data_IF_119729015629
#
_entry.id   IF_119729015629
#
_cell.length_a   1.000
_cell.length_b   1.000
_cell.length_c   1.000
_cell.angle_alpha   90.00
_cell.angle_beta   90.00
_cell.angle_gamma   90.00
#
_symmetry.space_group_name_H-M   'P 1'
#
loop_
_entity.id
_entity.type
_entity.pdbx_description
1 polymer ?
#
# COMPACT_ATOMS: atom_id res chain seq x y z
N UNK A 1 3.95 -28.72 3.16
CA UNK A 1 1.95 -28.10 3.70
C UNK A 1 1.73 -26.64 4.03
N UNK A 2 0.80 -25.94 3.99
CA UNK A 2 0.24 -24.71 4.33
C UNK A 2 -0.43 -25.09 6.24
N UNK A 3 -0.17 -24.33 6.65
CA UNK A 3 -0.27 -25.12 8.03
C UNK A 3 -1.16 -22.98 8.49
N UNK A 4 -2.45 -23.63 8.94
CA UNK A 4 -3.17 -23.11 9.43
C UNK A 4 -4.31 -23.32 10.13
N UNK A 5 -4.54 -22.25 11.82
CA UNK A 5 -5.98 -22.58 12.11
C UNK A 5 -7.02 -21.22 12.51
N UNK A 6 -8.03 -21.61 12.35
CA UNK A 6 -9.12 -20.79 12.96
C UNK A 6 -9.56 -20.45 14.16
N UNK A 7 -8.81 -20.80 14.96
CA UNK A 7 -9.15 -21.20 16.54
C UNK A 7 -8.86 -19.55 16.86
N UNK A 8 -10.15 -18.73 17.52
CA UNK A 8 -10.66 -17.38 18.01
C UNK A 8 -9.56 -17.46 19.11
N UNK A 9 -8.22 -16.54 19.39
CA UNK A 9 -7.51 -16.10 20.16
C UNK A 9 -5.76 -17.25 20.10
N UNK A 10 -5.77 -17.33 18.58
CA UNK A 10 -4.84 -17.81 18.60
C UNK A 10 -3.84 -17.28 17.80
N UNK A 11 -2.91 -16.33 18.08
CA UNK A 11 -2.46 -15.10 17.89
C UNK A 11 -1.01 -15.34 16.76
N UNK A 12 -0.48 -16.39 16.53
CA UNK A 12 0.22 -17.21 15.79
C UNK A 12 -0.66 -16.72 14.78
N UNK A 13 -2.05 -17.50 14.49
CA UNK A 13 -2.60 -17.17 13.08
C UNK A 13 -3.69 -16.17 12.94
N UNK A 14 -4.14 -15.68 13.97
CA UNK A 14 -5.09 -14.79 13.35
C UNK A 14 -4.61 -13.35 14.81
N UNK A 15 -4.57 -12.08 13.99
CA UNK A 15 -4.69 -11.23 14.70
C UNK A 15 -5.59 -10.11 14.47
N UNK A 16 -6.32 -9.22 15.58
CA UNK A 16 -7.45 -8.67 15.51
C UNK A 16 -6.62 -6.74 15.92
N UNK A 17 -6.43 -6.24 14.71
CA UNK A 17 -5.93 -4.88 15.34
C UNK A 17 -7.50 -3.97 15.13
N UNK A 18 -6.50 -2.53 15.10
CA UNK A 18 -7.41 -1.25 15.02
C UNK A 18 -8.83 -1.43 15.90
N UNK A 19 -9.37 -1.82 17.20
CA UNK A 19 -10.08 -1.67 17.97
C UNK A 19 -11.25 -2.92 16.93
N UNK A 20 -10.85 -4.05 16.41
CA UNK A 20 -10.94 -5.30 15.61
C UNK A 20 -11.38 -4.91 14.33
N UNK A 21 -11.13 -3.64 13.81
CA UNK A 21 -11.64 -2.72 12.08
C UNK A 21 -10.87 -3.64 11.30
N UNK A 22 -9.38 -4.54 11.78
CA UNK A 22 -8.91 -4.96 11.00
C UNK A 22 -8.53 -6.68 11.29
N UNK A 23 -8.15 -7.52 10.47
CA UNK A 23 -8.18 -8.78 10.80
C UNK A 23 -6.95 -9.29 10.17
N UNK A 24 -5.68 -10.05 10.76
CA UNK A 24 -4.88 -10.14 9.78
C UNK A 24 -4.61 -11.82 10.31
N UNK A 25 -4.52 -12.75 8.98
CA UNK A 25 -4.22 -13.91 8.87
C UNK A 25 -3.19 -14.36 8.57
N UNK A 26 -2.21 -15.08 9.27
CA UNK A 26 -1.20 -15.68 9.12
C UNK A 26 -0.95 -16.87 8.55
N UNK A 27 -1.20 -17.63 7.19
CA UNK A 27 -0.88 -18.85 6.69
C UNK A 27 0.46 -19.72 6.49
N UNK A 28 0.91 -20.65 7.36
CA UNK A 28 2.23 -20.69 7.63
C UNK A 28 2.80 -22.09 6.73
N UNK A 29 3.65 -21.70 6.18
CA UNK A 29 4.34 -23.07 5.71
C UNK A 29 5.97 -23.21 5.28
N UNK A 30 6.46 -24.12 5.36
CA UNK A 30 7.93 -24.36 5.48
C UNK A 30 8.47 -24.24 4.09
N UNK A 31 9.57 -23.35 3.77
CA UNK A 31 9.82 -23.32 2.62
C UNK A 31 10.60 -24.25 2.45
N UNK A 32 10.60 -25.27 0.88
CA UNK A 32 11.62 -25.70 0.97
C UNK A 32 12.92 -25.47 0.63
N UNK A 33 13.00 -23.97 -0.21
CA UNK A 33 14.17 -23.35 -0.61
C UNK A 33 15.00 -22.89 0.75
N UNK A 34 14.68 -22.32 1.27
CA UNK A 34 14.93 -21.65 2.81
C UNK A 34 15.30 -22.31 3.69
N UNK A 35 15.02 -23.32 3.88
CA UNK A 35 14.54 -24.12 4.97
C UNK A 35 14.17 -23.76 6.13
N UNK A 36 13.32 -22.94 5.88
CA UNK A 36 12.55 -21.81 7.25
C UNK A 36 11.53 -21.82 7.14
N UNK A 37 10.49 -21.98 8.16
CA UNK A 37 9.33 -21.35 8.46
C UNK A 37 8.63 -19.62 7.79
N UNK A 38 8.18 -19.86 6.67
CA UNK A 38 7.48 -18.56 6.06
C UNK A 38 6.11 -18.52 6.17
N UNK A 39 5.41 -17.29 6.54
CA UNK A 39 3.89 -17.17 6.16
C UNK A 39 3.25 -16.39 5.30
N UNK A 40 2.00 -16.54 4.56
CA UNK A 40 1.20 -15.82 3.56
C UNK A 40 0.73 -14.46 4.64
N UNK A 41 0.57 -13.62 4.56
CA UNK A 41 -0.03 -12.13 5.76
C UNK A 41 -1.34 -12.33 4.83
N UNK A 42 -2.57 -12.41 5.20
CA UNK A 42 -4.29 -11.86 4.24
C UNK A 42 -4.28 -11.44 5.52
N UNK A 43 -4.85 -9.74 5.23
CA UNK A 43 -5.43 -8.60 5.70
C UNK A 43 -6.31 -8.33 5.48
N UNK A 44 -7.51 -8.19 5.92
CA UNK A 44 -8.87 -7.92 5.85
C UNK A 44 -9.14 -6.41 6.67
N UNK A 45 -9.23 -5.33 6.10
CA UNK A 45 -10.13 -4.21 6.32
C UNK A 45 -11.40 -3.63 6.59
N UNK A 46 -12.26 -3.95 7.34
CA UNK A 46 -13.40 -3.58 7.16
C UNK A 46 -14.10 -2.14 7.75
N UNK A 47 -12.95 -1.22 7.57
CA UNK A 47 -13.67 0.24 8.11
C UNK A 47 -12.68 0.68 7.52
N UNK A 48 -13.16 0.76 5.82
CA UNK A 48 -12.11 1.57 4.80
C UNK A 48 -12.94 3.03 3.85
N UNK A 49 -12.65 3.95 4.16
CA UNK A 49 -13.34 4.71 3.05
C UNK A 49 -12.88 5.17 2.12
N UNK A 50 -13.75 4.23 1.20
CA UNK A 50 -13.67 3.76 -0.69
C UNK A 50 -14.20 5.40 -1.80
N UNK A 51 -13.28 5.37 -2.03
CA UNK A 51 -13.59 6.91 -2.99
C UNK A 51 -13.84 6.35 -4.43
N UNK A 52 -13.22 5.17 -4.56
CA UNK A 52 -13.44 4.63 -6.23
C UNK A 52 -13.79 3.42 -6.13
N UNK A 53 -14.64 3.05 -7.04
CA UNK A 53 -15.30 1.55 -7.32
C UNK A 53 -14.40 0.87 -6.94
N UNK A 54 -14.43 -0.91 -7.07
CA UNK A 54 -13.31 -1.82 -7.82
C UNK A 54 -14.03 -1.89 -8.67
N UNK A 55 -12.73 -2.35 -9.86
CA UNK A 55 -12.87 -3.16 -10.98
C UNK A 55 -12.65 -4.86 -10.91
N UNK A 56 -13.36 -5.11 -11.96
CA UNK A 56 -12.64 -6.73 -12.25
C UNK A 56 -11.58 -6.61 -13.53
N UNK A 57 -10.59 -7.35 -13.10
CA UNK A 57 -9.73 -7.70 -14.09
C UNK A 57 -8.84 -8.71 -14.03
N UNK A 58 -8.69 -9.56 -15.36
CA UNK A 58 -8.05 -10.62 -15.36
C UNK A 58 -6.68 -10.81 -15.20
N UNK A 59 -5.98 -11.80 -14.12
CA UNK A 59 -4.59 -11.61 -13.69
C UNK A 59 -3.86 -12.39 -14.87
N UNK A 60 -2.89 -11.91 -15.20
CA UNK A 60 -1.89 -12.53 -15.50
C UNK A 60 -1.15 -13.60 -14.73
N UNK A 61 -0.89 -14.68 -16.07
CA UNK A 61 0.25 -15.71 -15.05
C UNK A 61 1.69 -15.01 -14.81
N UNK A 62 2.42 -15.79 -13.69
CA UNK A 62 3.48 -15.67 -13.49
C UNK A 62 4.34 -16.61 -14.15
N UNK A 63 4.08 -17.80 -14.37
CA UNK A 63 4.46 -18.68 -15.58
C UNK A 63 4.14 -18.03 -16.91
N UNK A 64 5.09 -17.80 -18.00
CA UNK A 64 5.87 -17.44 -19.28
C UNK A 64 4.94 -18.83 -20.08
N UNK A 65 4.77 -18.77 -21.15
CA UNK A 65 4.58 -19.45 -22.36
C UNK A 65 5.66 -19.75 -22.98
N UNK A 66 6.10 -21.16 -22.77
CA UNK A 66 6.77 -22.04 -22.91
C UNK A 66 6.57 -23.63 -23.46
N UNK A 67 6.80 -23.57 -24.58
CA UNK A 67 6.35 -25.13 -25.03
C UNK A 67 7.35 -26.34 -24.49
N UNK A 68 8.38 -25.56 -23.55
CA UNK A 68 9.70 -26.83 -23.06
C UNK A 68 9.00 -27.02 -21.63
N UNK A 69 7.78 -25.76 -21.04
CA UNK A 69 7.43 -25.94 -20.03
C UNK A 69 6.18 -27.01 -20.10
N UNK A 70 5.45 -26.59 -20.93
CA UNK A 70 4.35 -27.53 -21.25
C UNK A 70 4.54 -29.00 -21.30
N UNK A 71 5.47 -29.35 -22.38
CA UNK A 71 6.06 -30.21 -22.31
C UNK A 71 6.46 -31.28 -21.01
N UNK A 72 7.35 -30.81 -20.04
CA UNK A 72 8.08 -30.77 -18.82
C UNK A 72 7.05 -31.17 -17.64
N UNK A 73 5.77 -30.44 -17.85
CA UNK A 73 5.09 -30.15 -16.72
C UNK A 73 3.63 -30.03 -16.91
N UNK A 74 2.87 -30.46 -17.65
CA UNK A 74 1.66 -30.15 -18.37
C UNK A 74 0.74 -29.88 -17.17
N UNK A 75 0.57 -30.49 -16.63
CA UNK A 75 -0.22 -30.26 -15.10
C UNK A 75 0.11 -28.92 -14.90
N UNK A 76 0.94 -28.93 -14.05
CA UNK A 76 1.11 -27.90 -13.58
C UNK A 76 1.00 -26.20 -14.28
N UNK A 77 1.13 -26.63 -15.81
CA UNK A 77 0.97 -25.46 -16.65
C UNK A 77 -0.67 -25.50 -17.01
N UNK A 78 -0.83 -26.25 -16.93
CA UNK A 78 -2.35 -25.61 -17.51
C UNK A 78 -3.16 -25.37 -16.36
N UNK A 79 -2.61 -25.66 -14.70
CA UNK A 79 -2.98 -25.17 -13.28
C UNK A 79 -2.76 -23.98 -13.29
N UNK A 80 -1.24 -23.68 -13.25
CA UNK A 80 -1.02 -22.41 -13.26
C UNK A 80 -1.25 -21.29 -14.36
N UNK A 81 -1.81 -21.96 -15.36
CA UNK A 81 -1.79 -20.92 -16.66
C UNK A 81 -3.51 -20.31 -16.45
N UNK A 82 -4.11 -20.76 -15.80
CA UNK A 82 -5.78 -20.21 -16.00
C UNK A 82 -5.92 -19.07 -15.32
N UNK A 83 -5.98 -18.36 -16.59
CA UNK A 83 -6.66 -16.96 -16.14
C UNK A 83 -8.02 -17.08 -15.55
N UNK A 84 -7.83 -15.95 -14.19
CA UNK A 84 -8.68 -15.91 -13.70
C UNK A 84 -9.01 -14.58 -13.91
N UNK A 85 -10.64 -14.12 -12.95
CA UNK A 85 -11.11 -12.57 -13.10
C UNK A 85 -11.08 -12.30 -11.51
N UNK A 86 -10.39 -11.26 -11.07
CA UNK A 86 -10.39 -10.93 -9.58
C UNK A 86 -11.04 -9.24 -9.00
N UNK A 87 -11.60 -9.37 -8.49
CA UNK A 87 -11.62 -7.86 -8.01
C UNK A 87 -10.73 -6.98 -7.09
N UNK A 88 -10.88 -5.88 -8.03
CA UNK A 88 -9.28 -5.26 -7.78
C UNK A 88 -9.33 -3.69 -7.26
N UNK A 89 -9.10 -3.34 -6.22
CA UNK A 89 -9.00 -1.58 -5.83
C UNK A 89 -8.14 -0.87 -7.71
N UNK A 90 -9.13 0.12 -7.48
CA UNK A 90 -8.84 1.35 -8.58
C UNK A 90 -7.52 1.73 -8.60
N UNK A 91 -6.63 2.49 -9.60
CA UNK A 91 -5.44 2.48 -9.52
C UNK A 91 -5.04 3.95 -8.97
N UNK A 92 -6.84 5.01 -8.73
CA UNK A 92 -6.78 6.22 -7.89
C UNK A 92 -6.87 5.41 -6.33
N UNK A 93 -7.47 4.88 -6.15
CA UNK A 93 -7.85 4.14 -4.75
C UNK A 93 -6.37 3.79 -3.72
N UNK A 94 -5.67 3.08 -4.75
CA UNK A 94 -4.37 2.48 -4.04
C UNK A 94 -3.75 4.05 -4.35
N UNK A 95 -2.99 4.72 -5.13
CA UNK A 95 -2.62 6.11 -4.71
C UNK A 95 -2.91 6.93 -3.75
N UNK A 96 -4.10 7.06 -3.44
CA UNK A 96 -4.99 8.01 -2.73
C UNK A 96 -4.27 7.40 -1.00
N UNK A 97 -4.62 5.76 -1.23
CA UNK A 97 -4.61 5.34 0.39
C UNK A 97 -2.83 5.29 0.54
N UNK A 98 -1.86 5.36 -0.11
CA UNK A 98 -0.66 5.24 -0.20
C UNK A 98 -0.08 6.45 0.44
N UNK A 99 -0.38 7.32 -0.13
CA UNK A 99 -0.44 9.07 0.29
C UNK A 99 -0.66 9.12 1.53
N UNK A 100 -2.14 8.92 1.92
CA UNK A 100 -2.26 8.82 3.49
C UNK A 100 -1.84 8.26 4.10
N UNK A 101 -1.26 7.17 4.22
CA UNK A 101 -0.46 6.07 4.64
C UNK A 101 0.78 6.72 4.81
N UNK A 102 1.72 7.39 4.22
CA UNK A 102 2.91 8.22 4.53
C UNK A 102 2.53 9.14 5.24
N UNK A 103 1.40 10.07 5.34
CA UNK A 103 1.45 10.77 6.75
C UNK A 103 0.91 10.22 7.74
N UNK A 104 0.56 9.11 8.21
CA UNK A 104 -0.72 8.97 9.18
C UNK A 104 0.14 7.57 9.64
N UNK A 105 1.12 6.74 8.87
CA UNK A 105 1.77 5.73 9.47
C UNK A 105 3.12 6.13 10.51
N UNK A 106 3.53 4.90 11.85
CA UNK A 106 4.61 5.42 12.78
C UNK A 106 6.20 6.12 11.72
N UNK A 107 6.07 5.48 10.51
CA UNK A 107 7.77 5.18 9.99
C UNK A 107 7.22 5.15 8.70
N UNK A 108 8.86 5.73 8.09
CA UNK A 108 9.07 6.06 6.40
C UNK A 108 9.14 4.74 5.68
N UNK A 109 7.95 4.38 4.80
CA UNK A 109 8.48 3.13 3.94
C UNK A 109 8.38 3.74 2.35
N UNK A 110 9.58 3.13 2.62
CA UNK A 110 10.66 4.18 1.27
C UNK A 110 9.49 3.05 -0.30
N UNK A 111 9.45 1.98 0.16
CA UNK A 111 8.59 1.15 -0.93
C UNK A 111 7.31 2.46 -1.29
N UNK A 112 6.67 2.95 -0.77
CA UNK A 112 5.31 3.55 -0.75
C UNK A 112 5.79 4.53 -1.61
N UNK A 113 6.62 5.62 -1.82
CA UNK A 113 7.19 6.64 -2.99
C UNK A 113 7.56 5.72 -4.10
N UNK A 114 8.32 4.62 -4.04
CA UNK A 114 8.29 3.92 -5.28
C UNK A 114 7.24 3.43 -5.58
N UNK A 115 6.23 3.34 -5.35
CA UNK A 115 4.93 2.64 -5.80
C UNK A 115 4.10 3.69 -6.10
N UNK A 116 4.12 5.02 -5.61
CA UNK A 116 3.42 6.03 -6.03
C UNK A 116 4.07 6.37 -7.49
N UNK A 117 5.04 6.68 -7.30
CA UNK A 117 5.94 7.31 -8.63
C UNK A 117 6.06 6.39 -9.85
N UNK A 118 5.64 4.81 -9.86
CA UNK A 118 5.51 3.54 -10.72
C UNK A 118 4.35 3.94 -11.09
N UNK A 119 3.11 4.28 -10.49
CA UNK A 119 1.61 4.18 -10.51
C UNK A 119 1.65 5.71 -11.33
N UNK A 120 2.00 6.79 -10.85
CA UNK A 120 1.61 7.68 -11.63
C UNK A 120 2.08 8.12 -12.89
N UNK A 121 3.52 7.28 -13.37
CA UNK A 121 3.81 7.41 -14.26
C UNK A 121 3.21 6.16 -14.75
N UNK A 122 2.49 4.79 -15.10
CA UNK A 122 2.13 3.83 -15.10
C UNK A 122 0.57 4.40 -16.06
N UNK A 123 0.23 4.90 -14.91
CA UNK A 123 -1.70 5.21 -15.63
C UNK A 123 -1.49 6.77 -15.74
N UNK A 124 -0.10 7.55 -15.88
CA UNK A 124 -0.20 8.85 -16.36
C UNK A 124 -1.27 9.93 -15.77
N UNK A 125 -1.15 10.00 -14.36
CA UNK A 125 -2.07 10.54 -13.39
C UNK A 125 -1.34 11.71 -13.43
N UNK A 126 -2.56 12.57 -12.70
CA UNK A 126 -1.71 14.21 -12.03
C UNK A 126 -2.40 13.98 -10.80
N UNK A 127 -1.72 14.22 -9.18
CA UNK A 127 -1.85 13.91 -8.02
C UNK A 127 -3.21 15.28 -7.57
N UNK A 128 -2.86 16.67 -8.11
CA UNK A 128 -3.51 17.44 -8.26
C UNK A 128 -5.02 17.38 -8.29
N UNK A 129 -5.74 15.65 -8.81
CA UNK A 129 -6.82 15.69 -9.46
C UNK A 129 -7.34 15.00 -8.24
N UNK A 130 -6.86 14.29 -7.11
CA UNK A 130 -7.10 13.55 -6.46
C UNK A 130 -7.23 14.27 -4.92
N UNK A 131 -6.78 15.59 -4.92
CA UNK A 131 -6.90 16.15 -3.65
C UNK A 131 -7.57 16.21 -2.74
N UNK A 132 -8.93 16.44 -3.31
CA UNK A 132 -9.92 15.86 -1.95
C UNK A 132 -10.20 14.47 -1.84
N UNK A 133 -9.89 13.77 -2.71
CA UNK A 133 -10.45 12.44 -1.92
C UNK A 133 -9.29 11.80 -0.90
N UNK A 134 -8.11 12.36 -1.20
CA UNK A 134 -6.71 12.30 0.05
C UNK A 134 -6.96 12.58 0.85
N UNK A 135 -7.30 14.09 0.89
CA UNK A 135 -7.66 15.13 2.11
C UNK A 135 -8.86 14.44 2.85
N UNK A 136 -10.03 13.70 2.52
CA UNK A 136 -10.88 12.77 2.75
C UNK A 136 -10.76 11.91 3.87
N UNK A 137 -9.83 11.06 3.13
CA UNK A 137 -9.26 9.97 3.71
C UNK A 137 -8.68 10.08 4.44
N UNK A 138 -7.67 10.86 4.55
CA UNK A 138 -6.90 11.29 5.68
C UNK A 138 -7.67 11.52 6.74
N UNK A 139 -8.94 12.34 6.43
CA UNK A 139 -9.66 13.34 8.02
C UNK A 139 -10.47 12.02 8.77
N UNK A 140 -10.52 10.92 7.74
CA UNK A 140 -11.76 9.59 8.12
C UNK A 140 -10.78 8.98 8.85
N UNK A 141 -9.55 8.73 8.65
CA UNK A 141 -8.73 7.68 9.86
C UNK A 141 -7.65 8.52 10.94
N UNK A 142 -7.56 9.44 10.73
CA UNK A 142 -7.62 10.77 12.19
C UNK A 142 -8.65 10.73 12.81
N UNK A 143 -10.05 10.47 12.35
CA UNK A 143 -10.90 10.82 13.25
C UNK A 143 -11.11 9.07 13.86
N UNK A 144 -11.13 8.09 13.55
CA UNK A 144 -11.63 6.98 13.64
C UNK A 144 -10.50 6.20 14.82
N UNK A 145 -9.10 7.00 14.92
CA UNK A 145 -8.37 6.31 15.26
C UNK A 145 -6.99 7.42 16.03
N UNK A 146 -6.88 7.45 17.53
CA UNK A 146 -6.14 8.18 17.98
C UNK A 146 -4.43 8.39 17.64
N UNK A 147 -4.09 6.59 17.72
CA UNK A 147 -3.03 6.63 17.26
C UNK A 147 -2.22 6.92 15.91
N UNK A 148 -3.46 7.37 14.96
CA UNK A 148 -2.84 8.28 13.66
C UNK A 148 -2.49 9.37 13.85
N UNK A 149 -3.47 10.13 14.56
CA UNK A 149 -3.20 11.83 14.77
C UNK A 149 -2.03 11.68 15.41
N UNK A 150 -1.43 11.24 16.58
CA UNK A 150 -0.41 11.27 16.86
C UNK A 150 0.46 11.07 15.87
N UNK A 151 0.75 10.05 15.33
CA UNK A 151 1.77 9.67 13.95
C UNK A 151 1.68 10.98 13.11
N UNK A 152 0.44 11.26 13.16
CA UNK A 152 0.41 12.71 11.98
C UNK A 152 0.86 14.27 12.47
N UNK A 153 1.00 14.36 13.46
CA UNK A 153 1.52 15.52 14.23
C UNK A 153 3.30 15.56 14.30
N UNK A 154 3.63 14.34 14.29
CA UNK A 154 4.81 13.58 14.61
C UNK A 154 5.85 14.24 12.83
N UNK A 155 4.74 13.62 11.94
CA UNK A 155 5.39 13.32 10.49
C UNK A 155 5.24 14.48 9.89
N UNK A 156 4.01 15.73 10.24
CA UNK A 156 3.93 17.22 10.03
C UNK A 156 5.34 17.90 9.99
N UNK A 157 5.30 17.62 11.30
CA UNK A 157 6.45 18.41 12.24
C UNK A 157 8.17 17.92 11.12
N UNK A 158 7.92 16.57 11.41
CA UNK A 158 9.23 16.07 10.25
C UNK A 158 9.15 16.70 9.10
N UNK A 159 8.19 16.42 8.01
CA UNK A 159 8.21 17.26 6.91
C UNK A 159 8.45 18.56 6.66
N UNK A 160 7.87 19.23 7.82
CA UNK A 160 8.26 20.64 7.87
C UNK A 160 9.20 21.57 7.69
N UNK A 161 10.25 20.66 8.91
CA UNK A 161 11.40 20.70 9.44
C UNK A 161 12.72 20.33 8.03
N UNK A 162 12.54 18.96 7.71
CA UNK A 162 13.57 18.45 7.16
C UNK A 162 13.37 19.02 5.62
N UNK A 163 14.77 19.42 5.17
CA UNK A 163 14.93 19.39 3.38
C UNK A 163 15.36 18.26 3.41
N UNK A 164 14.28 17.42 2.19
CA UNK A 164 13.85 16.47 1.97
C UNK A 164 14.93 15.31 2.70
N UNK A 165 13.84 13.85 1.95
CA UNK A 165 13.96 12.21 2.05
C UNK A 165 15.40 12.32 1.05
N UNK A 166 16.39 11.89 1.19
CA UNK A 166 17.63 11.47 0.83
C UNK A 166 17.50 9.92 0.53
N UNK A 167 17.79 10.26 -0.81
CA UNK A 167 17.52 9.30 -1.88
C UNK A 167 18.43 7.90 -1.31
N UNK A 168 19.29 8.09 -0.99
CA UNK A 168 20.83 7.24 -0.07
C UNK A 168 20.02 5.79 0.10
N UNK A 169 19.19 5.65 0.89
CA UNK A 169 18.40 4.15 0.78
C UNK A 169 17.56 3.18 0.27
N UNK A 170 17.26 4.36 -1.11
CA UNK A 170 15.83 3.45 -1.83
C UNK A 170 17.06 2.46 -3.07
N UNK A 171 18.04 2.77 -3.24
CA UNK A 171 18.39 1.79 -4.31
C UNK A 171 18.75 -0.41 -3.86
N UNK A 172 18.55 -0.26 -2.81
CA UNK A 172 19.19 -1.98 -2.71
C UNK A 172 18.10 -2.98 -2.54
N UNK A 173 16.65 -1.78 -2.92
CA UNK A 173 14.98 -3.10 -2.87
C UNK A 173 14.89 -3.22 -4.12
N UNK A 174 15.39 -2.51 -5.26
CA UNK A 174 14.90 -2.60 -6.92
C UNK A 174 15.13 -3.70 -7.21
N UNK A 175 14.32 -4.63 -8.06
CA UNK A 175 14.73 -6.09 -9.18
C UNK A 175 14.29 -5.52 -10.21
N UNK A 176 13.91 -3.92 -10.45
CA UNK A 176 14.18 -2.79 -12.26
C UNK A 176 14.65 -1.85 -11.49
N UNK A 177 15.84 -1.23 -12.36
CA UNK A 177 16.37 -0.06 -12.48
C UNK A 177 15.44 1.18 -12.28
N UNK A 178 15.33 2.20 -11.55
CA UNK A 178 14.86 3.53 -11.85
C UNK A 178 15.81 4.92 -12.18
N UNK A 179 14.93 5.28 -13.13
CA UNK A 179 15.96 6.57 -13.61
C UNK A 179 15.88 7.36 -12.33
N UNK A 180 17.03 7.78 -11.75
CA UNK A 180 17.11 8.27 -10.39
C UNK A 180 16.98 9.61 -10.38
N UNK A 181 17.29 10.72 -11.51
CA UNK A 181 17.11 11.95 -11.80
C UNK A 181 15.43 12.25 -11.98
N UNK A 182 15.18 11.66 -12.40
CA UNK A 182 13.34 11.63 -12.85
C UNK A 182 12.77 11.49 -11.63
N UNK A 183 12.99 10.54 -10.84
CA UNK A 183 12.51 9.96 -9.50
C UNK A 183 13.04 11.14 -7.97
N UNK A 184 13.97 11.43 -8.26
CA UNK A 184 14.65 13.25 -7.48
C UNK A 184 14.08 14.13 -8.09
N UNK A 185 13.34 14.54 -8.92
CA UNK A 185 11.93 15.48 -9.72
C UNK A 185 11.30 15.12 -9.05
N UNK A 186 10.78 14.11 -9.03
CA UNK A 186 9.42 13.27 -8.65
C UNK A 186 9.29 13.56 -6.90
N UNK A 187 10.20 13.29 -6.62
CA UNK A 187 10.56 13.62 -4.78
C UNK A 187 9.95 14.62 -4.36
N UNK A 188 10.57 15.62 -4.98
CA UNK A 188 10.98 16.86 -4.79
C UNK A 188 9.41 17.64 -5.25
N UNK A 189 8.63 17.28 -5.97
CA UNK A 189 7.09 17.73 -6.36
C UNK A 189 5.99 17.31 -5.20
N UNK A 190 6.71 15.66 -4.67
CA UNK A 190 5.41 14.89 -4.30
C UNK A 190 5.91 16.24 -2.65
N UNK A 191 7.07 16.18 -2.22
CA UNK A 191 7.42 17.00 -1.14
C UNK A 191 6.35 18.26 -0.98
N UNK A 192 6.21 19.21 -2.08
CA UNK A 192 5.21 20.19 -2.15
C UNK A 192 4.20 19.74 -2.11
N UNK A 193 3.76 19.08 -2.50
CA UNK A 193 2.13 18.32 -2.65
C UNK A 193 1.35 17.97 -1.12
N UNK A 194 2.47 17.08 -0.61
CA UNK A 194 2.30 16.73 0.40
C UNK A 194 1.61 17.85 1.37
N UNK A 195 2.81 19.23 1.52
CA UNK A 195 2.96 19.93 2.42
C UNK A 195 1.80 21.01 2.14
N UNK A 196 1.21 20.80 0.86
CA UNK A 196 -0.40 21.79 0.87
C UNK A 196 -1.23 20.59 1.15
N UNK A 197 -1.35 19.41 1.20
CA UNK A 197 -2.07 18.70 1.39
C UNK A 197 -2.62 18.41 3.18
N UNK A 198 -1.51 18.72 3.47
CA UNK A 198 -1.42 18.77 5.44
C UNK A 198 -2.04 20.22 5.41
N UNK A 199 -1.87 21.03 5.03
CA UNK A 199 -2.65 22.83 5.13
C UNK A 199 -3.92 22.49 4.52
N UNK A 200 -4.52 21.58 3.55
CA UNK A 200 -5.97 21.47 3.33
C UNK A 200 -6.52 20.71 4.57
N UNK A 201 -6.01 19.46 5.27
CA UNK A 201 -6.45 19.27 6.49
C UNK A 201 -6.35 19.32 7.40
N UNK A 202 -5.60 20.54 8.08
CA UNK A 202 -5.49 21.42 8.93
C UNK A 202 -7.10 22.12 9.06
N UNK A 203 -7.09 22.82 7.83
CA UNK A 203 -7.96 23.60 7.46
C UNK A 203 -9.25 23.15 8.08
N UNK A 204 -9.68 21.63 7.30
CA UNK A 204 -11.22 21.28 7.08
C UNK A 204 -11.04 20.86 8.46
N UNK A 205 -10.27 20.21 8.97
CA UNK A 205 -9.96 19.67 10.76
C UNK A 205 -10.30 21.18 11.60
N UNK A 206 -10.35 22.19 11.55
CA UNK A 206 -10.51 23.05 12.20
C UNK A 206 -12.27 23.73 11.71
N UNK A 207 -12.25 23.43 10.53
CA UNK A 207 -13.86 23.80 10.53
C UNK A 207 -14.80 23.08 10.99
N UNK A 208 -14.54 21.70 11.50
CA UNK A 208 -15.09 20.47 11.61
C UNK A 208 -15.37 20.63 13.17
N UNK A 209 -14.16 21.24 14.07
CA UNK A 209 -14.59 21.59 15.37
C UNK A 209 -15.55 22.75 16.53
N UNK A 210 -15.78 23.51 14.59
CA UNK A 210 -16.28 24.53 15.31
C UNK A 210 -17.99 25.16 14.47
N UNK A 211 -18.12 23.52 14.26
CA UNK A 211 -20.08 23.49 14.09
C UNK A 211 -20.17 22.64 14.99
#
# INVERSE_FOLDING_TARGET
GLDFKTERGNQRYILYGGNKKIITMKIYYKSEFLEKEGYIKVQINFWECLKFKSKTESLTNIIPESEELKFLFPQEVETFSKSFKLQIYDHREILCEKIRAILTRSGVKEKDYIDIYKIIKKFNLNLKDYEDEIVDKIIYVLELYKKYQDNYDKKVTFLLNEKSLSVNSLGDFMLKTINEEDFNIFLKHLHVFLKKIISLVDKKSKKAKNQ
#
